data_IF_659925573763
#
_entry.id   IF_659925573763
#
_cell.length_a   1.000
_cell.length_b   1.000
_cell.length_c   1.000
_cell.angle_alpha   90.00
_cell.angle_beta   90.00
_cell.angle_gamma   90.00
#
_symmetry.space_group_name_H-M   'P 1'
#
loop_
_entity.id
_entity.type
_entity.pdbx_description
1 polymer ?
#
# COMPACT_ATOMS: atom_id res chain seq x y z
N UNK A 1 16.82 -9.20 0.58
CA UNK A 1 15.53 -8.67 1.94
C UNK A 1 14.77 -8.11 1.31
N UNK A 2 13.45 -7.58 1.76
CA UNK A 2 12.78 -6.16 1.30
C UNK A 2 12.69 -5.05 2.21
N UNK A 3 12.85 -3.84 1.65
CA UNK A 3 12.96 -2.73 2.19
C UNK A 3 11.72 -1.35 1.79
N UNK A 4 10.78 -0.67 2.56
CA UNK A 4 10.62 0.04 2.13
C UNK A 4 10.96 1.86 1.63
N UNK A 5 10.93 2.04 0.81
CA UNK A 5 12.03 3.23 -0.07
C UNK A 5 11.27 3.83 0.26
N UNK A 6 10.05 3.88 0.19
CA UNK A 6 8.86 5.28 -0.28
C UNK A 6 7.66 5.14 0.98
N UNK A 7 7.46 5.53 2.05
CA UNK A 7 5.94 5.46 2.86
C UNK A 7 4.92 6.65 2.40
N UNK A 8 3.50 6.11 2.39
CA UNK A 8 2.78 6.96 2.01
C UNK A 8 2.92 8.10 2.65
N UNK A 9 2.74 9.65 2.44
CA UNK A 9 2.60 10.91 2.86
C UNK A 9 1.10 10.96 3.53
N UNK A 10 0.09 10.30 3.29
CA UNK A 10 -1.49 10.72 3.75
C UNK A 10 -1.66 9.43 4.67
N UNK A 11 -1.33 9.73 5.58
CA UNK A 11 -2.18 8.99 6.84
C UNK A 11 -3.37 8.52 7.42
N UNK A 12 -4.27 10.22 6.92
CA UNK A 12 -5.59 10.02 7.56
C UNK A 12 -6.76 10.49 6.01
N UNK A 13 -7.91 9.29 6.06
CA UNK A 13 -8.76 9.39 4.80
C UNK A 13 -9.75 10.15 5.38
N UNK A 14 -10.16 11.08 4.75
CA UNK A 14 -11.35 12.07 4.70
C UNK A 14 -12.77 11.20 4.86
N UNK A 15 -13.74 10.93 5.57
CA UNK A 15 -15.17 10.42 5.20
C UNK A 15 -15.73 11.41 4.01
N UNK A 16 -16.11 10.44 2.89
CA UNK A 16 -16.82 10.77 1.17
C UNK A 16 -15.74 11.24 0.82
N UNK A 17 -14.42 11.34 0.77
CA UNK A 17 -13.34 11.82 -0.07
C UNK A 17 -12.70 10.15 -0.36
N UNK A 18 -12.22 10.15 -1.87
CA UNK A 18 -11.36 8.98 -2.16
C UNK A 18 -10.03 9.02 -1.54
N UNK A 19 -9.47 8.94 -0.89
CA UNK A 19 -7.57 9.11 -0.38
C UNK A 19 -6.80 7.64 -1.25
N UNK A 20 -6.12 8.49 -1.91
CA UNK A 20 -4.87 7.36 -2.36
C UNK A 20 -3.57 7.65 -1.62
N UNK A 21 -3.30 6.34 -1.21
CA UNK A 21 -1.83 6.25 -0.64
C UNK A 21 -1.09 5.05 -1.09
N UNK A 22 0.08 5.45 -1.39
CA UNK A 22 1.53 4.68 -2.09
C UNK A 22 2.43 4.62 -1.49
N UNK A 23 2.33 3.52 -0.80
CA UNK A 23 4.08 3.31 -0.88
C UNK A 23 4.79 2.40 -1.71
N UNK A 24 6.32 2.58 -1.58
CA UNK A 24 7.40 1.47 -2.65
C UNK A 24 8.44 1.16 -1.36
N UNK A 25 8.42 -0.20 -2.53
CA UNK A 25 9.32 -1.33 -1.19
C UNK A 25 10.30 -1.51 -2.69
N UNK A 26 11.38 -1.98 -2.25
CA UNK A 26 12.28 -2.70 -2.86
C UNK A 26 12.98 -3.82 -2.14
N UNK A 27 13.58 -5.09 -3.18
CA UNK A 27 13.83 -5.74 -2.40
C UNK A 27 13.71 -7.25 -3.38
N UNK A 28 14.13 -8.35 -2.91
CA UNK A 28 14.07 -9.81 -3.84
C UNK A 28 12.79 -10.24 -3.99
N UNK A 29 12.67 -10.73 -5.11
CA UNK A 29 10.60 -11.26 -5.45
C UNK A 29 10.99 -12.69 -4.94
N UNK A 30 9.19 -12.84 -4.43
CA UNK A 30 8.22 -12.37 -4.52
C UNK A 30 8.12 -11.13 -3.13
N UNK A 31 8.12 -9.92 -3.13
CA UNK A 31 7.52 -9.00 -2.25
C UNK A 31 6.26 -8.84 -1.97
N UNK A 32 5.86 -9.32 -0.68
CA UNK A 32 4.70 -8.94 0.16
C UNK A 32 4.36 -7.69 0.32
N UNK A 33 2.99 -6.89 -0.01
CA UNK A 33 2.76 -5.45 0.74
C UNK A 33 1.60 -5.56 1.26
N UNK A 34 1.34 -5.40 2.58
CA UNK A 34 0.03 -5.17 2.82
C UNK A 34 -0.08 -3.85 3.87
N UNK A 35 -1.14 -3.64 4.29
CA UNK A 35 -1.74 -2.09 4.51
C UNK A 35 -2.36 -2.56 5.67
N UNK A 36 -1.79 -1.56 6.79
CA UNK A 36 -2.10 -1.68 8.02
C UNK A 36 -2.75 -0.48 8.48
N UNK A 37 -3.93 -0.17 9.28
CA UNK A 37 -4.51 0.77 9.86
C UNK A 37 -4.86 0.90 11.27
N UNK A 38 -4.42 1.70 12.37
CA UNK A 38 -4.58 1.27 13.64
C UNK A 38 -4.51 -0.06 14.25
N UNK A 39 -3.23 -0.81 13.98
CA UNK A 39 -3.11 -2.10 14.14
C UNK A 39 -4.11 -3.13 13.37
N UNK A 40 -4.62 -2.69 12.62
CA UNK A 40 -5.70 -3.57 11.55
C UNK A 40 -5.18 -3.75 10.48
N UNK A 41 -5.47 -4.91 10.18
CA UNK A 41 -4.97 -5.30 8.57
C UNK A 41 -6.22 -4.51 7.39
N UNK A 42 -6.03 -4.03 6.64
CA UNK A 42 -6.95 -3.81 5.54
C UNK A 42 -6.63 -4.69 4.56
N UNK A 43 -7.96 -5.81 4.59
CA UNK A 43 -7.89 -6.56 3.54
C UNK A 43 -8.58 -6.00 2.26
N UNK A 44 -8.28 -6.17 1.07
CA UNK A 44 -8.77 -5.81 -0.48
C UNK A 44 -10.18 -6.42 -0.37
N UNK A 45 -10.39 -7.48 0.29
CA UNK A 45 -11.35 -7.92 -0.11
C UNK A 45 -12.73 -7.22 0.73
N UNK A 46 -12.26 -6.01 1.78
CA UNK A 46 -13.47 -5.51 2.14
C UNK A 46 -13.71 -4.34 1.02
N UNK A 47 -15.09 -4.27 0.68
CA UNK A 47 -15.59 -3.24 -0.45
C UNK A 47 -15.10 -1.52 -0.43
N UNK A 48 -15.01 -1.28 0.95
CA UNK A 48 -13.86 -0.07 0.79
C UNK A 48 -13.12 0.43 0.92
N UNK A 49 -11.92 -0.93 0.33
CA UNK A 49 -10.30 -0.54 0.59
C UNK A 49 -10.12 -0.98 -1.13
N UNK A 50 -9.60 -0.16 -1.77
CA UNK A 50 -8.58 -0.84 -3.22
C UNK A 50 -7.12 -0.87 -2.91
N UNK A 51 -6.55 -2.49 -2.53
CA UNK A 51 -5.14 -2.05 -3.07
C UNK A 51 -4.86 -2.38 -4.00
N UNK A 52 -4.24 -1.81 -4.96
CA UNK A 52 -3.04 -2.26 -6.05
C UNK A 52 -1.87 -2.45 -5.78
N UNK A 53 -1.14 -3.22 -6.81
CA UNK A 53 0.16 -3.38 -6.39
C UNK A 53 1.00 -4.06 -8.26
N UNK A 54 2.01 -2.73 -8.32
CA UNK A 54 2.58 -2.75 -9.26
C UNK A 54 3.98 -3.19 -9.27
N UNK A 55 4.49 -3.72 -10.00
CA UNK A 55 6.06 -3.98 -10.17
C UNK A 55 6.69 -3.41 -10.87
N UNK A 56 7.99 -2.19 -10.75
CA UNK A 56 8.42 -1.90 -11.46
C UNK A 56 9.97 -1.74 -11.50
N UNK A 57 10.55 -2.59 -12.20
CA UNK A 57 12.16 -3.39 -12.34
C UNK A 57 11.93 -4.53 -10.78
N UNK A 58 12.93 -3.85 -9.98
CA UNK A 58 13.74 -4.46 -8.76
C UNK A 58 12.41 -3.71 -7.26
N UNK A 59 11.65 -2.37 -7.87
CA UNK A 59 10.38 -2.15 -6.74
C UNK A 59 9.21 -2.39 -7.27
N UNK A 60 8.43 -2.60 -6.12
CA UNK A 60 7.03 -2.77 -5.72
C UNK A 60 6.45 -1.38 -5.40
N UNK A 61 5.11 -0.99 -6.35
CA UNK A 61 4.11 0.13 -5.78
C UNK A 61 3.19 -0.22 -5.62
N UNK A 62 2.96 0.11 -4.26
CA UNK A 62 1.38 -0.56 -3.55
C UNK A 62 0.88 0.64 -3.18
N UNK A 63 -0.65 0.58 -4.29
CA UNK A 63 -1.76 2.09 -3.86
C UNK A 63 -2.91 1.61 -2.97
N UNK A 64 -3.26 2.10 -2.15
CA UNK A 64 -4.68 2.21 -1.42
C UNK A 64 -5.21 3.25 -1.68
N UNK A 65 -6.52 2.44 -2.20
CA UNK A 65 -7.65 4.05 -2.65
C UNK A 65 -9.27 3.42 -2.06
#
# INVERSE_FOLDING_TARGET
>A
PAMITSYPNTTRAEQGHMTEMSCTAHGEKPIKVRWEKESHIINPDMSRYVVTVKEVGDEVISTLQ
#
